data_IF_100409594398
#
_entry.id   IF_100409594398
#
_cell.length_a   1.000
_cell.length_b   1.000
_cell.length_c   1.000
_cell.angle_alpha   90.00
_cell.angle_beta   90.00
_cell.angle_gamma   90.00
#
_symmetry.space_group_name_H-M   'P 1'
#
loop_
_entity.id
_entity.type
_entity.pdbx_description
1 polymer ?
#
# COMPACT_ATOMS: atom_id res chain seq x y z
N UNK A 1 -31.29 49.72 28.01
CA UNK A 1 -31.30 49.00 28.59
C UNK A 1 -32.32 47.46 28.76
N UNK A 2 -31.94 46.10 28.93
CA UNK A 2 -32.79 45.09 28.66
C UNK A 2 -32.86 44.73 26.87
N UNK A 3 -32.41 44.40 26.15
CA UNK A 3 -32.24 42.55 26.24
C UNK A 3 -33.53 41.96 26.71
N UNK A 4 -34.16 41.20 25.77
CA UNK A 4 -34.45 39.59 25.75
C UNK A 4 -34.18 39.18 24.19
N UNK A 5 -33.60 38.46 23.43
CA UNK A 5 -33.08 37.72 22.51
C UNK A 5 -33.35 35.95 22.88
N UNK A 6 -34.26 35.52 22.35
CA UNK A 6 -34.98 34.41 22.25
C UNK A 6 -33.75 33.28 21.92
N UNK A 7 -33.17 32.34 22.89
CA UNK A 7 -33.19 30.98 22.53
C UNK A 7 -32.75 30.31 21.37
N UNK A 8 -31.81 29.84 20.97
CA UNK A 8 -31.78 28.25 20.74
C UNK A 8 -30.18 27.56 20.96
N UNK A 9 -30.01 26.96 21.66
CA UNK A 9 -28.34 26.24 21.59
C UNK A 9 -28.42 25.21 20.97
N UNK A 10 -27.67 25.21 19.99
CA UNK A 10 -26.79 24.37 18.80
C UNK A 10 -25.54 24.40 19.44
N UNK A 11 -24.89 23.20 19.87
CA UNK A 11 -23.28 22.73 20.13
C UNK A 11 -23.15 22.28 18.68
N UNK A 12 -22.57 23.18 17.76
CA UNK A 12 -21.60 22.89 16.34
C UNK A 12 -20.32 23.02 16.32
N UNK A 13 -19.63 22.09 16.58
CA UNK A 13 -18.18 22.10 16.80
C UNK A 13 -18.29 22.04 14.87
N UNK A 14 -17.87 23.13 14.24
CA UNK A 14 -18.00 23.31 12.62
C UNK A 14 -17.70 24.39 12.39
N UNK A 15 -16.98 25.04 11.30
CA UNK A 15 -15.77 24.31 10.61
C UNK A 15 -14.22 24.98 10.63
N UNK A 16 -13.22 24.51 10.68
CA UNK A 16 -12.01 25.29 10.19
C UNK A 16 -12.48 25.47 8.84
N UNK A 17 -12.38 26.39 8.40
CA UNK A 17 -12.98 26.96 6.79
C UNK A 17 -11.32 27.02 6.65
N UNK A 18 -10.70 26.90 5.75
CA UNK A 18 -9.35 27.52 4.98
C UNK A 18 -10.39 27.44 3.91
N UNK A 19 -10.73 28.52 2.80
CA UNK A 19 -11.30 28.89 2.07
C UNK A 19 -10.66 28.62 0.85
N UNK A 20 -11.17 27.62 -0.32
CA UNK A 20 -10.76 27.51 -1.45
C UNK A 20 -10.90 28.32 -2.64
N UNK A 21 -10.46 29.93 -3.20
CA UNK A 21 -10.29 30.54 -3.83
C UNK A 21 -9.17 30.97 -4.76
N UNK A 22 -8.29 29.92 -4.98
CA UNK A 22 -7.67 30.75 -6.47
C UNK A 22 -7.65 29.84 -7.54
N UNK A 23 -8.36 30.65 -8.53
CA UNK A 23 -7.81 30.02 -10.13
C UNK A 23 -6.50 29.87 -10.42
N UNK A 24 -6.41 28.31 -10.29
CA UNK A 24 -5.33 27.68 -10.85
C UNK A 24 -5.48 27.57 -12.51
N UNK A 25 -4.24 27.81 -13.20
CA UNK A 25 -4.17 27.23 -14.77
C UNK A 25 -4.41 25.84 -15.23
N UNK A 26 -5.39 25.50 -15.93
CA UNK A 26 -4.81 23.72 -15.61
C UNK A 26 -3.72 23.10 -16.04
N UNK A 27 -2.84 23.11 -14.69
CA UNK A 27 -2.01 22.61 -14.70
C UNK A 27 -1.88 20.92 -15.18
N UNK A 28 -1.33 20.79 -16.44
CA UNK A 28 -1.38 19.44 -16.39
C UNK A 28 -0.64 18.68 -15.49
N UNK A 29 -1.18 18.03 -14.87
CA UNK A 29 -0.89 16.91 -13.40
C UNK A 29 -0.23 15.97 -14.47
N UNK A 30 1.52 16.27 -14.02
CA UNK A 30 2.39 15.51 -13.82
C UNK A 30 1.98 14.02 -12.90
N UNK A 31 1.56 12.89 -13.64
CA UNK A 31 0.86 12.21 -12.72
C UNK A 31 1.88 10.81 -12.64
N UNK A 32 2.47 10.91 -11.63
CA UNK A 32 4.01 10.13 -11.04
C UNK A 32 3.18 9.02 -10.94
N UNK A 33 4.26 7.81 -11.39
CA UNK A 33 3.92 6.73 -11.07
C UNK A 33 3.43 6.18 -9.81
N UNK A 34 2.85 5.49 -9.27
CA UNK A 34 1.89 5.01 -8.20
C UNK A 34 2.04 3.26 -8.10
N UNK A 35 2.27 3.17 -7.32
CA UNK A 35 3.41 1.93 -7.12
C UNK A 35 1.83 1.16 -6.26
N UNK A 36 1.68 0.12 -7.15
CA UNK A 36 -0.27 -0.88 -6.49
C UNK A 36 -0.10 -2.18 -7.12
N UNK A 37 -0.15 -3.02 -5.89
CA UNK A 37 0.24 -4.28 -6.16
C UNK A 37 -1.03 -5.17 -5.35
N UNK A 38 -1.55 -6.18 -5.62
CA UNK A 38 -2.13 -7.85 -4.71
C UNK A 38 -1.87 -9.04 -4.66
N UNK A 39 -1.76 -9.80 -3.79
CA UNK A 39 -1.95 -11.22 -4.34
C UNK A 39 -2.97 -11.73 -4.62
N UNK A 40 -2.92 -12.20 -6.27
CA UNK A 40 -3.79 -12.62 -6.61
C UNK A 40 -4.01 -14.29 -6.55
N UNK A 41 -3.20 -15.40 -6.49
CA UNK A 41 -3.36 -16.80 -5.84
C UNK A 41 -2.15 -16.81 -5.05
N UNK A 42 -2.61 -18.07 -4.17
CA UNK A 42 -1.48 -18.18 -3.21
C UNK A 42 -1.63 -20.25 -3.53
N UNK A 43 -0.63 -20.35 -3.22
CA UNK A 43 -1.05 -22.27 -3.24
C UNK A 43 0.27 -23.10 -3.32
N UNK A 44 0.37 -24.00 -2.76
CA UNK A 44 1.41 -25.13 -2.13
C UNK A 44 1.04 -25.58 -0.99
N UNK A 45 2.04 -26.36 -0.16
CA UNK A 45 1.67 -27.18 1.00
C UNK A 45 2.61 -26.17 2.23
N UNK A 46 1.74 -26.49 3.14
CA UNK A 46 2.23 -25.90 4.61
C UNK A 46 3.74 -26.17 4.93
N UNK A 47 4.39 -25.58 5.48
CA UNK A 47 5.93 -25.59 5.69
C UNK A 47 7.12 -26.31 4.58
N UNK A 48 6.30 -25.92 3.16
CA UNK A 48 7.14 -26.42 1.99
C UNK A 48 7.14 -25.11 1.20
N UNK A 49 7.08 -25.16 0.15
CA UNK A 49 7.25 -24.16 -1.43
C UNK A 49 5.87 -23.89 -1.32
N UNK A 50 5.56 -22.76 -1.42
CA UNK A 50 4.68 -22.10 -1.73
C UNK A 50 4.39 -20.89 -3.12
N UNK A 51 3.49 -21.00 -3.47
CA UNK A 51 4.17 -20.58 -4.75
C UNK A 51 2.48 -19.07 -4.78
N UNK A 52 3.17 -17.69 -5.10
CA UNK A 52 2.19 -16.51 -5.13
C UNK A 52 2.46 -16.02 -6.83
N UNK A 53 1.20 -15.64 -7.12
CA UNK A 53 0.89 -15.02 -8.19
C UNK A 53 0.47 -13.43 -7.86
N UNK A 54 1.25 -12.39 -8.23
CA UNK A 54 1.41 -11.33 -8.04
C UNK A 54 0.13 -10.32 -9.07
N UNK A 55 -0.48 -9.69 -9.25
CA UNK A 55 -1.28 -8.95 -9.54
C UNK A 55 -0.84 -7.00 -9.53
N UNK A 56 -0.19 -6.53 -10.72
CA UNK A 56 -0.04 -4.83 -10.38
C UNK A 56 -1.26 -3.79 -11.15
N UNK A 57 -1.52 -3.33 -10.19
CA UNK A 57 -2.63 -2.16 -10.10
C UNK A 57 -2.08 -0.77 -10.33
N UNK A 58 -0.30 -0.83 -10.50
CA UNK A 58 0.21 0.72 -10.57
C UNK A 58 -0.43 1.22 -11.85
N UNK A 59 -0.17 2.65 -11.62
CA UNK A 59 -0.47 3.71 -12.26
C UNK A 59 0.66 4.28 -13.13
N UNK A 60 0.67 5.05 -14.04
CA UNK A 60 1.82 5.48 -14.89
C UNK A 60 2.87 5.34 -14.50
N UNK A 61 3.55 4.20 -14.84
CA UNK A 61 4.45 3.09 -14.53
C UNK A 61 5.23 2.60 -16.35
N UNK A 62 6.10 2.87 -16.36
CA UNK A 62 6.68 2.25 -17.65
C UNK A 62 7.60 1.16 -17.22
N UNK A 63 8.16 0.74 -16.37
CA UNK A 63 9.20 -0.20 -15.54
C UNK A 63 8.75 -0.67 -14.03
N UNK A 64 9.16 -1.54 -13.97
CA UNK A 64 8.55 -2.50 -12.55
C UNK A 64 9.47 -3.14 -11.75
N UNK A 65 10.36 -3.37 -10.72
CA UNK A 65 10.80 -3.87 -10.12
C UNK A 65 10.30 -4.66 -8.64
N UNK A 66 10.20 -5.95 -8.52
CA UNK A 66 10.13 -6.70 -7.73
C UNK A 66 11.00 -7.48 -6.60
N UNK A 67 10.88 -7.01 -5.51
CA UNK A 67 11.63 -7.63 -4.73
C UNK A 67 10.84 -8.06 -3.69
N UNK A 68 11.76 -9.84 -3.53
CA UNK A 68 10.21 -10.99 -2.74
C UNK A 68 10.92 -10.63 -1.63
N UNK A 69 11.77 -10.12 -1.21
CA UNK A 69 12.06 -10.19 0.49
C UNK A 69 13.51 -11.44 0.86
N UNK A 70 13.67 -12.23 -0.18
CA UNK A 70 14.62 -12.98 -0.06
C UNK A 70 15.88 -13.08 -0.75
N UNK A 71 16.14 -11.66 -1.50
CA UNK A 71 16.85 -11.36 -2.34
C UNK A 71 16.83 -11.74 -3.69
N UNK A 72 15.60 -12.30 -3.94
CA UNK A 72 15.18 -13.10 -5.54
C UNK A 72 14.44 -11.50 -5.95
N UNK A 73 14.97 -10.62 -7.24
CA UNK A 73 14.16 -10.24 -8.12
C UNK A 73 13.48 -10.37 -9.54
N UNK A 74 12.39 -9.67 -9.87
CA UNK A 74 11.73 -9.69 -11.40
C UNK A 74 11.43 -8.25 -11.51
N UNK A 75 11.76 -8.41 -12.64
CA UNK A 75 11.05 -7.26 -13.70
C UNK A 75 10.04 -7.68 -14.81
N UNK A 76 9.24 -8.74 -14.46
CA UNK A 76 7.95 -8.72 -14.95
C UNK A 76 6.56 -7.92 -14.45
N UNK A 77 5.87 -7.54 -15.22
CA UNK A 77 4.43 -7.09 -15.11
C UNK A 77 4.08 -7.73 -13.91
N UNK A 78 3.63 -8.69 -14.38
CA UNK A 78 2.44 -9.75 -13.11
C UNK A 78 3.90 -11.01 -13.13
N UNK A 79 5.03 -10.87 -11.66
CA UNK A 79 5.30 -12.28 -11.41
C UNK A 79 4.63 -12.90 -10.62
N UNK A 80 5.06 -14.78 -11.30
CA UNK A 80 4.76 -15.90 -9.96
C UNK A 80 5.88 -15.90 -9.47
N UNK A 81 5.88 -16.24 -8.62
CA UNK A 81 6.98 -16.69 -7.16
C UNK A 81 6.93 -17.82 -6.51
N UNK A 82 8.33 -18.74 -6.52
CA UNK A 82 7.86 -19.94 -5.54
C UNK A 82 8.74 -19.60 -4.14
N UNK A 83 8.47 -19.21 -2.65
CA UNK A 83 9.20 -19.52 -1.57
C UNK A 83 9.48 -20.81 -1.46
N UNK A 84 10.97 -20.83 -1.44
CA UNK A 84 11.15 -22.38 -1.33
C UNK A 84 10.76 -22.91 0.88
N UNK A 85 10.85 -21.92 1.33
CA UNK A 85 10.51 -21.89 2.69
C UNK A 85 9.54 -20.98 3.26
N UNK A 86 8.71 -21.70 3.96
CA UNK A 86 8.09 -20.68 5.23
C UNK A 86 8.57 -20.22 5.69
N UNK A 87 7.89 -18.79 6.24
CA UNK A 87 8.60 -17.57 7.00
C UNK A 87 7.85 -16.23 6.39
N UNK A 88 8.12 -15.23 6.96
CA UNK A 88 7.52 -13.87 6.22
C UNK A 88 8.20 -12.98 5.96
N UNK A 89 7.59 -12.38 4.43
CA UNK A 89 8.92 -12.31 3.21
C UNK A 89 8.32 -10.69 2.66
N UNK A 90 8.76 -9.51 2.90
CA UNK A 90 8.08 -8.62 2.74
C UNK A 90 8.33 -7.93 1.07
N UNK A 91 7.66 -8.08 0.61
CA UNK A 91 7.23 -8.46 -0.74
C UNK A 91 7.44 -6.73 -1.48
N UNK A 92 8.22 -6.25 -2.17
CA UNK A 92 8.48 -4.74 -2.52
C UNK A 92 8.04 -4.16 -4.15
N UNK A 93 7.22 -3.90 -4.34
CA UNK A 93 7.08 -3.53 -5.58
C UNK A 93 7.59 -2.12 -5.73
N UNK A 94 9.10 -1.83 -6.60
CA UNK A 94 9.51 -0.21 -7.32
C UNK A 94 8.90 -0.51 -8.42
N UNK A 95 8.01 0.95 -9.07
CA UNK A 95 7.82 1.84 -10.12
C UNK A 95 8.60 2.40 -10.53
N UNK A 96 8.86 3.09 -12.08
CA UNK A 96 9.38 4.20 -12.59
C UNK A 96 8.31 4.77 -13.81
N UNK A 97 8.29 6.02 -13.74
CA UNK A 97 7.26 6.49 -15.14
C UNK A 97 8.84 6.92 -15.90
N UNK A 98 7.82 7.56 -16.88
CA UNK A 98 8.52 7.71 -18.21
C UNK A 98 9.72 9.49 -17.91
N UNK A 99 9.96 9.49 -16.47
CA UNK A 99 10.23 10.84 -16.69
C UNK A 99 11.57 10.54 -15.74
N UNK A 100 11.45 8.78 -15.48
CA UNK A 100 12.69 8.27 -14.50
C UNK A 100 12.28 8.04 -12.81
N UNK A 101 10.71 9.13 -12.47
CA UNK A 101 10.60 9.08 -11.01
C UNK A 101 10.02 7.83 -10.44
N UNK A 102 10.26 7.48 -9.28
CA UNK A 102 10.01 6.01 -8.73
C UNK A 102 8.77 6.18 -7.80
N UNK A 103 8.01 5.35 -7.51
CA UNK A 103 6.79 4.77 -6.54
C UNK A 103 7.38 3.51 -6.27
N UNK A 104 7.67 3.00 -4.81
CA UNK A 104 7.21 2.24 -3.97
C UNK A 104 6.57 1.71 -3.17
N UNK A 105 5.70 0.37 -2.50
CA UNK A 105 4.52 -0.18 -2.14
C UNK A 105 5.26 -1.50 -1.67
N UNK A 106 5.36 -2.03 -0.22
CA UNK A 106 5.83 -3.20 0.13
C UNK A 106 4.65 -3.33 1.21
N UNK A 107 4.71 -5.30 1.17
CA UNK A 107 3.67 -5.58 1.68
C UNK A 107 3.95 -6.94 2.18
N UNK A 108 3.80 -7.68 3.30
CA UNK A 108 4.19 -8.51 3.97
C UNK A 108 3.57 -9.79 3.89
N UNK A 109 3.79 -10.73 3.51
CA UNK A 109 3.69 -11.95 3.26
C UNK A 109 3.72 -13.01 3.89
N UNK A 110 2.84 -13.78 5.13
CA UNK A 110 3.26 -15.28 5.39
C UNK A 110 3.13 -16.32 4.47
N UNK A 111 4.09 -16.41 4.28
CA UNK A 111 4.45 -17.94 4.28
C UNK A 111 4.01 -18.86 4.93
N UNK A 112 3.03 -19.49 4.93
CA UNK A 112 2.30 -20.75 6.01
C UNK A 112 3.28 -21.53 6.69
N UNK A 113 3.79 -21.48 8.02
CA UNK A 113 4.56 -22.10 8.62
C UNK A 113 3.33 -22.98 9.63
N UNK A 114 3.62 -23.85 9.90
CA UNK A 114 2.90 -24.62 11.07
C UNK A 114 3.72 -24.31 12.52
N UNK A 115 4.28 -22.51 13.12
CA UNK A 115 4.30 -22.15 14.01
C UNK A 115 3.28 -23.28 15.16
N UNK A 116 3.60 -24.15 16.37
CA UNK A 116 2.90 -24.95 17.18
C UNK A 116 2.75 -23.87 18.33
N UNK A 117 1.25 -23.22 18.23
CA UNK A 117 0.19 -22.75 18.99
C UNK A 117 0.55 -21.52 19.01
N UNK A 118 1.08 -20.46 19.09
CA UNK A 118 1.10 -19.51 19.39
C UNK A 118 1.72 -18.32 18.00
N UNK A 119 0.79 -18.04 17.09
CA UNK A 119 1.17 -16.66 15.99
C UNK A 119 1.47 -15.68 16.42
N UNK A 120 3.12 -15.65 16.70
CA UNK A 120 3.34 -14.00 16.55
C UNK A 120 2.51 -13.48 15.62
N UNK A 121 1.52 -12.61 16.14
CA UNK A 121 1.06 -11.36 15.47
C UNK A 121 2.13 -10.50 15.12
N UNK A 122 2.49 -9.92 13.94
CA UNK A 122 2.22 -8.89 13.04
C UNK A 122 2.95 -7.53 14.49
N UNK A 123 4.70 -7.17 14.45
CA UNK A 123 4.31 -5.92 15.63
C UNK A 123 3.49 -5.00 15.09
N UNK A 124 2.54 -4.93 16.38
CA UNK A 124 2.00 -3.31 16.47
C UNK A 124 2.94 -2.20 15.91
N UNK A 125 2.45 -1.49 14.93
CA UNK A 125 2.76 -0.78 14.68
C UNK A 125 2.68 0.44 16.07
N UNK A 126 3.30 0.77 16.71
CA UNK A 126 3.46 1.74 17.49
C UNK A 126 3.35 3.30 16.96
N UNK A 127 1.67 3.09 17.11
CA UNK A 127 1.10 4.78 17.52
C UNK A 127 1.88 5.29 18.18
N UNK A 128 2.32 6.58 17.69
CA UNK A 128 2.75 7.64 18.97
C UNK A 128 1.88 8.69 19.31
#
# INVERSE_FOLDING_TARGET
MKRFFFIISVISLGLSSCSSDNNEIPTKSSETAVANFKVATKDGTVNEQQTFTFENNSKNAVSYLWDFGDGVTSTAKVPTYAYPSCGYYTVKLTVTDSNGKTNTVSHDLPALCIFGGHHPTQPAATDF
#
